data_IF_202096199163
#
_entry.id   IF_202096199163
#
_cell.length_a   1.000
_cell.length_b   1.000
_cell.length_c   1.000
_cell.angle_alpha   90.00
_cell.angle_beta   90.00
_cell.angle_gamma   90.00
#
_symmetry.space_group_name_H-M   'P 1'
#
loop_
_entity.id
_entity.type
_entity.pdbx_description
1 polymer ?
#
# COMPACT_ATOMS: atom_id res chain seq x y z
N UNK A 1 -3.55 -2.37 21.16
CA UNK A 1 -3.27 -2.77 19.81
C UNK A 1 -2.63 -1.54 18.89
N UNK A 2 -1.63 -1.37 18.37
CA UNK A 2 -0.67 -0.29 17.45
C UNK A 2 -1.34 -0.72 16.32
N UNK A 3 -1.57 0.05 15.48
CA UNK A 3 -1.64 0.33 14.06
C UNK A 3 -0.51 0.94 13.25
N UNK A 4 0.14 0.30 12.53
CA UNK A 4 1.15 0.81 11.85
C UNK A 4 0.95 1.51 10.41
N UNK A 5 0.63 2.49 9.74
CA UNK A 5 0.07 2.75 8.92
C UNK A 5 0.97 3.79 7.82
N UNK A 6 1.23 2.83 6.82
CA UNK A 6 1.87 4.01 5.78
C UNK A 6 0.70 4.38 4.58
N UNK A 7 0.86 5.50 4.25
CA UNK A 7 0.04 6.11 2.84
C UNK A 7 1.30 6.35 1.80
N UNK A 8 0.79 6.09 0.40
CA UNK A 8 1.91 6.24 -0.21
C UNK A 8 0.82 6.69 -1.97
N UNK A 9 1.06 7.70 -2.46
CA UNK A 9 0.47 7.95 -4.14
C UNK A 9 1.86 7.56 -4.66
N UNK A 10 0.80 6.69 -5.54
CA UNK A 10 1.68 5.53 -6.99
C UNK A 10 1.06 6.57 -8.50
N UNK A 11 2.17 6.98 -8.92
CA UNK A 11 1.93 7.20 -10.75
C UNK A 11 1.34 6.44 -11.13
N UNK A 12 0.43 6.93 -11.85
CA UNK A 12 0.09 6.13 -12.95
C UNK A 12 0.40 5.07 -13.37
N UNK A 13 1.70 5.18 -14.42
CA UNK A 13 2.64 4.65 -15.11
C UNK A 13 3.29 3.50 -14.62
N UNK A 14 2.99 3.56 -13.36
CA UNK A 14 3.96 2.46 -12.75
C UNK A 14 3.09 1.24 -11.92
N UNK A 15 1.59 1.73 -11.60
CA UNK A 15 0.48 1.79 -10.50
C UNK A 15 0.66 -0.06 -10.41
N UNK A 16 0.16 -0.65 -11.94
CA UNK A 16 -0.31 -2.41 -12.17
C UNK A 16 1.68 -2.99 -11.65
N UNK A 17 1.78 -2.76 -11.90
CA UNK A 17 3.78 -3.21 -11.50
C UNK A 17 3.91 -3.32 -10.01
N UNK A 18 3.77 -1.83 -9.38
CA UNK A 18 3.64 -1.69 -8.20
C UNK A 18 2.60 -2.94 -7.19
N UNK A 19 1.16 -2.53 -7.34
CA UNK A 19 0.55 -3.20 -6.63
C UNK A 19 0.82 -4.77 -6.68
N UNK A 20 1.19 -5.27 -7.89
CA UNK A 20 1.33 -7.10 -8.09
C UNK A 20 2.87 -6.72 -6.93
N UNK A 21 3.79 -6.12 -7.41
CA UNK A 21 5.24 -6.14 -6.06
C UNK A 21 4.49 -6.16 -4.67
N UNK A 22 3.87 -5.22 -4.65
CA UNK A 22 3.22 -5.35 -3.02
C UNK A 22 2.47 -6.62 -2.58
N UNK A 23 1.84 -7.21 -3.08
CA UNK A 23 1.36 -8.25 -3.23
C UNK A 23 1.81 -9.46 -3.12
N UNK A 24 2.83 -9.54 -3.94
CA UNK A 24 3.64 -10.87 -4.25
C UNK A 24 5.13 -11.07 -3.55
N UNK A 25 5.36 -10.09 -3.29
CA UNK A 25 7.02 -9.75 -2.83
C UNK A 25 7.01 -9.04 -1.70
N UNK A 26 6.75 -7.42 -1.62
CA UNK A 26 6.75 -6.56 -0.21
C UNK A 26 6.29 -6.98 1.06
N UNK A 27 4.75 -7.39 1.14
CA UNK A 27 3.93 -7.82 1.79
C UNK A 27 4.24 -9.49 2.66
N UNK A 28 4.66 -10.10 1.32
CA UNK A 28 4.89 -11.50 2.47
C UNK A 28 6.44 -11.10 3.05
N UNK A 29 7.38 -10.17 2.60
CA UNK A 29 8.50 -10.26 3.39
C UNK A 29 8.76 -9.80 4.35
N UNK A 30 7.63 -8.28 4.55
CA UNK A 30 7.38 -7.90 5.83
C UNK A 30 6.62 -8.51 7.12
N UNK A 31 5.45 -9.20 6.67
CA UNK A 31 4.98 -10.39 7.33
C UNK A 31 6.05 -11.27 7.71
N UNK A 32 6.92 -11.86 6.96
CA UNK A 32 8.12 -12.71 7.42
C UNK A 32 9.18 -12.66 8.37
N UNK A 33 9.14 -11.22 8.64
CA UNK A 33 10.09 -10.74 9.67
C UNK A 33 9.23 -11.02 11.18
N UNK A 34 7.92 -11.20 11.05
CA UNK A 34 7.10 -11.54 12.43
C UNK A 34 7.16 -10.43 13.14
N UNK A 35 7.17 -8.92 12.85
CA UNK A 35 6.62 -7.99 13.72
C UNK A 35 5.81 -7.53 13.37
N UNK A 36 4.54 -7.94 12.58
CA UNK A 36 3.46 -7.80 12.19
C UNK A 36 2.50 -8.83 12.12
N UNK A 37 0.88 -8.74 12.76
CA UNK A 37 0.24 -9.73 12.61
C UNK A 37 -0.48 -9.97 12.00
N UNK A 38 -1.39 -9.03 11.05
CA UNK A 38 -2.01 -8.85 10.02
C UNK A 38 -1.23 -7.48 8.76
N UNK A 39 -2.20 -7.51 7.47
CA UNK A 39 -2.05 -6.65 6.69
C UNK A 39 -2.76 -6.31 6.09
N UNK A 40 -3.44 -4.76 5.58
CA UNK A 40 -4.20 -4.44 4.93
C UNK A 40 -3.58 -3.62 4.05
N UNK A 41 -4.39 -3.64 2.34
CA UNK A 41 -3.61 -2.95 1.44
C UNK A 41 -5.17 -2.12 0.83
N UNK A 42 -5.68 -0.81 1.42
CA UNK A 42 -7.08 -0.05 1.42
C UNK A 42 -6.58 1.12 -0.06
N UNK A 43 -7.20 1.18 -1.08
CA UNK A 43 -7.09 1.72 -1.85
C UNK A 43 -8.28 2.96 -1.28
N UNK A 44 -7.65 4.31 -1.74
CA UNK A 44 -7.90 5.50 -1.20
C UNK A 44 -8.79 6.39 -2.06
N UNK A 45 -10.62 6.45 -2.13
CA UNK A 45 -11.05 6.59 -2.96
C UNK A 45 -11.46 8.47 -3.24
N UNK A 46 -11.62 8.72 -2.39
CA UNK A 46 -11.49 10.60 -2.12
C UNK A 46 -10.01 11.06 -1.98
N UNK A 47 -9.88 11.35 -3.64
CA UNK A 47 -8.47 12.10 -3.66
C UNK A 47 -9.11 13.36 -4.19
N UNK A 48 -7.61 14.58 -3.97
CA UNK A 48 -8.29 16.36 -4.47
C UNK A 48 -8.14 15.93 -5.53
N UNK A 49 -8.84 17.22 -5.91
CA UNK A 49 -9.27 17.35 -7.49
C UNK A 49 -7.72 17.38 -8.76
N UNK A 50 -6.45 17.79 -8.26
CA UNK A 50 -5.38 17.91 -8.44
C UNK A 50 -4.58 16.59 -8.46
N UNK A 51 -5.23 15.59 -7.90
CA UNK A 51 -4.16 14.18 -7.25
C UNK A 51 -4.11 13.23 -8.24
N UNK A 52 -2.98 13.07 -9.22
CA UNK A 52 -2.54 12.78 -10.07
C UNK A 52 -2.02 11.17 -9.60
N UNK A 53 -2.42 9.84 -10.07
CA UNK A 53 -1.83 8.75 -9.76
C UNK A 53 -3.36 8.02 -8.97
N UNK A 54 -2.54 6.99 -7.55
CA UNK A 54 -3.61 6.06 -6.81
C UNK A 54 -2.53 6.18 -5.66
N UNK A 55 -3.62 6.53 -4.73
CA UNK A 55 -3.26 6.77 -3.11
C UNK A 55 -3.83 5.47 -2.48
N UNK A 56 -2.80 4.72 -1.74
CA UNK A 56 -2.68 3.67 -0.72
C UNK A 56 -2.75 4.19 0.56
N UNK A 57 -3.47 3.01 1.43
CA UNK A 57 -2.88 3.10 2.53
C UNK A 57 -2.65 1.45 3.19
N UNK A 58 -1.66 1.68 3.68
CA UNK A 58 -1.19 0.48 4.04
C UNK A 58 -0.87 0.10 5.71
N UNK A 59 -1.62 -0.86 6.02
CA UNK A 59 -2.02 -0.90 7.46
C UNK A 59 -1.60 -2.42 8.32
#
# INVERSE_FOLDING_TARGET
MLIYNVTINIDESVHQDWLHWMKTIHIPDVMNTGCFKENRICKVLSTQEDEVGHTYAIQ
#
